data_IF_595217318124
#
_entry.id   IF_595217318124
#
_cell.length_a   1.000
_cell.length_b   1.000
_cell.length_c   1.000
_cell.angle_alpha   90.00
_cell.angle_beta   90.00
_cell.angle_gamma   90.00
#
_symmetry.space_group_name_H-M   'P 1'
#
loop_
_entity.id
_entity.type
_entity.pdbx_description
1 polymer ?
#
# COMPACT_ATOMS: atom_id res chain seq x y z
N UNK A 1 -2.66 -17.76 -11.44
CA UNK A 1 -2.61 -17.23 -9.97
C UNK A 1 -4.28 -16.83 -9.62
N UNK A 2 -4.13 -16.82 -8.31
CA UNK A 2 -5.42 -16.70 -7.69
C UNK A 2 -6.14 -15.02 -7.40
N UNK A 3 -7.52 -15.22 -7.20
CA UNK A 3 -8.13 -13.35 -7.17
C UNK A 3 -6.81 -12.97 -5.51
N UNK A 4 -6.69 -12.21 -5.23
CA UNK A 4 -6.08 -11.36 -4.02
C UNK A 4 -4.79 -12.24 -3.96
N UNK A 5 -3.75 -12.81 -4.24
CA UNK A 5 -2.72 -13.57 -4.27
C UNK A 5 -1.47 -12.89 -4.50
N UNK A 6 -1.81 -11.30 -5.02
CA UNK A 6 -0.77 -10.21 -5.30
C UNK A 6 -1.06 -9.52 -4.24
N UNK A 7 -0.29 -8.23 -3.72
CA UNK A 7 -0.33 -6.75 -3.31
C UNK A 7 -1.65 -6.69 -2.65
N UNK A 8 -2.70 -7.06 -3.64
CA UNK A 8 -3.76 -6.24 -3.01
C UNK A 8 -4.86 -7.42 -1.96
N UNK A 9 -4.34 -8.16 -2.06
CA UNK A 9 -4.96 -9.17 -0.89
C UNK A 9 -4.26 -8.65 0.28
N UNK A 10 -2.78 -9.00 0.04
CA UNK A 10 -1.66 -8.61 1.56
C UNK A 10 -1.49 -7.69 1.87
N UNK A 11 -2.02 -6.47 2.01
CA UNK A 11 -1.33 -5.06 2.21
C UNK A 11 -2.07 -4.89 3.34
N UNK A 12 -1.97 -3.91 4.12
CA UNK A 12 -2.61 -3.40 5.79
C UNK A 12 -4.49 -3.27 5.65
N UNK A 13 -4.73 -3.07 4.42
CA UNK A 13 -6.53 -2.79 4.74
C UNK A 13 -6.72 -1.41 5.14
N UNK A 14 -5.82 -0.25 4.97
CA UNK A 14 -6.40 0.76 5.54
C UNK A 14 -6.59 1.89 4.72
N UNK A 15 -7.64 2.79 4.06
CA UNK A 15 -7.45 3.35 3.28
C UNK A 15 -7.21 4.68 3.64
N UNK A 16 -5.94 5.01 3.69
CA UNK A 16 -5.13 6.38 4.15
C UNK A 16 -5.38 7.19 3.23
N UNK A 17 -5.66 8.27 3.50
CA UNK A 17 -5.75 9.77 2.34
C UNK A 17 -4.85 11.01 3.64
N UNK A 18 -4.59 11.74 2.16
CA UNK A 18 -3.63 12.77 3.20
C UNK A 18 -2.36 12.71 3.13
N UNK A 19 -2.09 11.53 2.83
CA UNK A 19 -0.34 11.13 2.65
C UNK A 19 0.25 11.72 1.43
N UNK A 20 1.35 12.33 2.09
CA UNK A 20 2.52 13.01 0.94
C UNK A 20 2.74 11.71 0.11
N UNK A 21 3.32 12.18 -1.33
CA UNK A 21 4.36 10.99 -1.38
C UNK A 21 5.48 10.79 -0.43
N UNK A 22 6.16 9.45 -0.92
CA UNK A 22 7.43 9.39 -0.33
C UNK A 22 8.77 10.23 -0.39
N UNK A 23 8.54 10.56 -1.53
CA UNK A 23 9.52 11.81 -1.75
C UNK A 23 9.95 13.00 -1.28
N UNK A 24 10.50 13.49 0.23
CA UNK A 24 10.67 14.48 0.65
C UNK A 24 12.11 14.65 1.16
N UNK A 25 12.54 15.46 1.58
CA UNK A 25 13.60 16.21 1.67
C UNK A 25 14.18 15.31 3.15
N UNK A 26 15.63 15.10 2.92
CA UNK A 26 16.26 14.33 4.25
C UNK A 26 15.84 12.83 3.31
N UNK A 27 15.03 12.17 2.54
CA UNK A 27 14.94 10.61 2.79
C UNK A 27 16.39 10.49 1.74
N UNK A 28 17.30 10.79 1.54
CA UNK A 28 18.57 10.48 1.10
C UNK A 28 19.71 9.64 1.91
N UNK A 29 19.34 10.36 2.97
CA UNK A 29 20.32 9.73 4.20
C UNK A 29 19.71 8.58 4.96
N UNK A 30 18.51 8.63 4.79
CA UNK A 30 17.46 7.08 5.14
C UNK A 30 17.82 6.31 4.13
N UNK A 31 18.02 6.66 2.84
CA UNK A 31 18.46 5.48 1.65
C UNK A 31 19.96 4.98 1.84
N UNK A 32 20.43 5.64 2.87
CA UNK A 32 22.36 5.20 2.90
C UNK A 32 21.98 4.24 3.85
N UNK A 33 21.44 4.70 5.07
CA UNK A 33 21.13 4.21 5.84
C UNK A 33 20.47 2.95 5.83
N UNK A 34 19.46 2.59 4.79
CA UNK A 34 18.37 1.51 4.26
C UNK A 34 19.59 0.40 3.76
N UNK A 35 20.61 0.94 3.17
CA UNK A 35 22.17 -0.21 2.93
C UNK A 35 22.23 -1.09 3.32
N UNK A 36 22.75 -0.98 5.39
CA UNK A 36 23.11 -1.47 6.05
C UNK A 36 22.26 -2.10 7.24
N UNK A 37 20.68 -1.57 7.01
CA UNK A 37 19.71 -2.23 8.15
C UNK A 37 18.96 -2.78 7.45
N UNK A 38 19.26 -4.03 7.87
CA UNK A 38 17.69 -5.26 7.24
C UNK A 38 17.13 -4.81 7.99
N UNK A 39 16.87 -4.28 9.47
CA UNK A 39 16.03 -4.66 10.43
C UNK A 39 14.70 -3.39 10.51
N UNK A 40 15.63 -2.09 9.50
CA UNK A 40 14.91 -0.67 9.56
C UNK A 40 14.08 -1.07 8.55
N UNK A 41 12.79 0.03 9.17
CA UNK A 41 11.38 0.46 8.00
C UNK A 41 12.40 0.20 6.59
N UNK A 42 13.03 0.64 6.03
CA UNK A 42 13.35 0.46 4.63
C UNK A 42 15.21 -0.41 4.76
N UNK A 43 15.04 -1.25 3.63
CA UNK A 43 16.14 -1.85 3.20
C UNK A 43 16.18 -1.99 1.78
N UNK A 44 17.67 -1.89 1.37
CA UNK A 44 18.10 -2.25 -0.31
C UNK A 44 19.04 -2.64 0.23
N UNK A 45 18.89 -4.43 -0.35
CA UNK A 45 20.23 -5.22 -0.23
C UNK A 45 21.13 -5.12 -1.69
N UNK A 46 22.62 -4.96 -1.38
CA UNK A 46 23.80 -4.41 -2.22
C UNK A 46 23.39 -5.57 -3.22
N UNK A 47 22.90 -5.19 -4.49
CA UNK A 47 23.32 -5.76 -5.84
C UNK A 47 23.46 -4.76 -7.40
N UNK A 48 24.07 -5.39 -7.94
CA UNK A 48 24.22 -5.10 -9.34
C UNK A 48 22.80 -5.15 -9.79
N UNK A 49 22.27 -3.92 -10.43
CA UNK A 49 20.98 -3.65 -10.62
C UNK A 49 20.56 -2.01 -11.75
N UNK A 50 20.78 -2.18 -12.77
CA UNK A 50 21.25 -0.83 -13.28
C UNK A 50 19.45 -0.16 -13.47
N UNK A 51 18.87 -0.50 -13.37
CA UNK A 51 17.19 -0.26 -13.60
C UNK A 51 16.98 0.12 -11.98
N UNK A 52 17.51 -0.80 -10.82
CA UNK A 52 17.00 0.27 -9.64
C UNK A 52 17.89 1.43 -9.46
N UNK A 53 19.33 1.60 -10.04
CA UNK A 53 20.18 2.55 -9.49
C UNK A 53 19.74 3.70 -10.48
N UNK A 54 19.18 3.66 -11.44
CA UNK A 54 18.19 4.80 -12.72
C UNK A 54 16.94 5.63 -11.48
N UNK A 55 16.50 4.68 -11.19
CA UNK A 55 15.20 4.73 -10.41
C UNK A 55 15.64 5.18 -9.28
N UNK A 56 16.74 5.33 -8.24
CA UNK A 56 16.69 5.76 -7.23
C UNK A 56 17.70 6.98 -7.26
N UNK A 57 18.16 7.28 -8.50
CA UNK A 57 18.42 8.59 -8.94
C UNK A 57 17.29 9.36 -9.32
N UNK A 58 16.29 9.16 -9.87
CA UNK A 58 15.58 9.42 -10.18
C UNK A 58 14.45 9.94 -9.09
N UNK A 59 14.36 8.73 -8.18
CA UNK A 59 13.64 9.03 -7.08
C UNK A 59 13.56 10.21 -6.22
N UNK A 60 15.61 10.57 -5.74
CA UNK A 60 16.00 11.85 -4.69
C UNK A 60 15.71 12.96 -5.81
N UNK A 61 15.64 12.75 -7.37
CA UNK A 61 15.69 14.30 -8.09
C UNK A 61 14.44 14.41 -7.10
N UNK A 62 13.26 13.91 -7.46
CA UNK A 62 11.61 14.05 -6.92
C UNK A 62 11.97 14.95 -5.47
N UNK A 63 13.13 14.51 -4.13
CA UNK A 63 12.55 14.90 -3.40
C UNK A 63 13.04 16.25 -2.77
N UNK A 64 12.00 17.45 -3.23
CA UNK A 64 11.72 18.54 -3.00
C UNK A 64 10.21 19.10 -2.72
N UNK A 65 10.59 19.75 -1.91
CA UNK A 65 9.29 20.72 -1.12
C UNK A 65 8.20 21.03 -2.36
N UNK A 66 8.94 21.31 -3.83
CA UNK A 66 7.65 22.21 -4.68
C UNK A 66 6.94 20.67 -5.41
N UNK A 67 7.42 19.14 -5.10
CA UNK A 67 7.61 18.02 -5.81
C UNK A 67 6.30 17.53 -4.84
N UNK A 68 6.58 17.89 -3.51
CA UNK A 68 5.85 17.33 -2.82
C UNK A 68 4.39 18.00 -2.59
N UNK A 69 4.30 19.37 -3.02
CA UNK A 69 3.63 20.33 -3.28
C UNK A 69 2.24 19.92 -4.30
N UNK A 70 3.31 19.76 -5.77
CA UNK A 70 2.99 19.81 -7.13
C UNK A 70 1.86 18.18 -6.82
N UNK A 71 2.48 17.33 -6.35
CA UNK A 71 1.50 15.54 -5.92
C UNK A 71 0.31 16.06 -5.29
N UNK A 72 0.84 16.87 -3.99
CA UNK A 72 -0.62 16.68 -3.39
C UNK A 72 -1.63 17.94 -3.60
N UNK A 73 -2.01 18.43 -4.40
CA UNK A 73 -2.17 19.79 -5.43
C UNK A 73 -3.35 18.29 -6.46
N UNK A 74 -2.46 17.07 -6.54
CA UNK A 74 -3.03 16.27 -7.25
C UNK A 74 -4.22 14.95 -6.42
N UNK A 75 -3.18 14.72 -5.35
CA UNK A 75 -3.61 13.49 -4.78
C UNK A 75 -4.37 13.90 -4.00
N UNK A 76 -4.37 15.31 -3.09
CA UNK A 76 -5.62 15.51 -2.33
C UNK A 76 -7.03 15.37 -2.71
N UNK A 77 -7.39 16.21 -3.43
CA UNK A 77 -8.60 15.61 -4.25
C UNK A 77 -9.02 14.47 -4.25
N UNK A 78 -8.12 13.36 -5.21
CA UNK A 78 -8.50 12.18 -5.67
C UNK A 78 -8.17 11.28 -4.45
N UNK A 79 -7.59 11.49 -3.40
CA UNK A 79 -7.80 10.92 -1.79
C UNK A 79 -9.20 10.99 -1.35
N UNK A 80 -9.53 12.44 -1.53
CA UNK A 80 -11.14 12.86 -1.02
C UNK A 80 -12.05 11.61 -1.75
N UNK A 81 -12.28 11.91 -3.08
CA UNK A 81 -12.67 10.99 -4.28
C UNK A 81 -12.72 9.56 -3.63
N UNK A 82 -11.50 8.96 -3.67
CA UNK A 82 -11.31 7.49 -3.02
C UNK A 82 -12.45 6.99 -2.11
N UNK A 83 -12.43 8.02 -0.79
CA UNK A 83 -13.11 7.66 0.57
C UNK A 83 -14.50 7.67 -0.20
N UNK A 84 -14.91 8.82 -1.09
CA UNK A 84 -16.47 8.70 -1.43
C UNK A 84 -16.69 7.03 -2.18
N UNK A 85 -15.99 7.06 -3.61
CA UNK A 85 -15.87 5.98 -4.06
C UNK A 85 -16.13 4.72 -3.19
N UNK A 86 -15.19 4.23 -1.93
CA UNK A 86 -15.40 3.25 -1.36
C UNK A 86 -16.92 3.10 -0.24
N UNK A 87 -17.39 4.55 -0.04
CA UNK A 87 -18.22 4.59 0.62
C UNK A 87 -19.40 4.21 -0.18
N UNK A 88 -19.58 4.50 -1.27
CA UNK A 88 -20.62 4.26 -2.20
C UNK A 88 -20.41 2.69 -2.50
N UNK A 89 -19.23 2.29 -3.30
CA UNK A 89 -19.68 0.83 -3.72
C UNK A 89 -19.49 -0.10 -2.39
N UNK A 90 -19.19 -0.11 -1.32
CA UNK A 90 -19.43 -1.23 0.12
C UNK A 90 -21.21 -0.77 0.30
N UNK A 91 -21.74 0.31 0.24
CA UNK A 91 -23.50 0.29 0.73
C UNK A 91 -24.06 0.05 -0.58
N UNK A 92 -23.96 0.30 -2.09
CA UNK A 92 -24.57 -0.05 -2.93
C UNK A 92 -24.64 -1.46 -3.77
N UNK A 93 -22.89 -1.93 -3.27
CA UNK A 93 -22.92 -3.64 -3.62
C UNK A 93 -23.48 -4.41 -1.91
N UNK A 94 -23.54 -4.11 -0.91
CA UNK A 94 -23.86 -4.32 0.00
C UNK A 94 -22.59 -5.04 0.36
N UNK A 95 -21.29 -4.70 0.68
CA UNK A 95 -20.22 -5.93 0.72
C UNK A 95 -19.58 -5.47 2.05
N UNK A 96 -19.52 -7.37 2.90
CA UNK A 96 -19.13 -7.42 3.83
C UNK A 96 -17.90 -7.68 3.85
N UNK A 97 -16.75 -6.80 4.60
CA UNK A 97 -15.34 -7.06 4.42
C UNK A 97 -14.92 -6.12 5.95
N UNK A 98 -15.62 -5.98 6.96
CA UNK A 98 -15.05 -5.38 7.98
C UNK A 98 -14.56 -4.21 7.78
N UNK A 99 -15.66 -3.19 7.02
CA UNK A 99 -15.09 -1.84 6.69
C UNK A 99 -15.47 -0.80 8.08
N UNK A 100 -14.31 -0.21 8.50
CA UNK A 100 -14.63 0.82 9.68
C UNK A 100 -14.70 2.44 9.03
N UNK A 101 -15.37 3.10 9.32
CA UNK A 101 -15.35 4.44 9.53
C UNK A 101 -14.87 5.28 10.45
N UNK A 102 -13.97 4.93 11.52
CA UNK A 102 -13.46 5.61 12.25
C UNK A 102 -12.07 6.30 13.00
N UNK A 103 -11.31 6.15 11.21
CA UNK A 103 -10.05 6.87 10.61
C UNK A 103 -9.15 5.79 11.47
N UNK A 104 -7.86 6.44 11.51
CA UNK A 104 -6.72 4.88 12.18
C UNK A 104 -5.86 6.26 13.40
N UNK A 105 -4.95 5.68 13.96
CA UNK A 105 -4.10 6.42 15.27
C UNK A 105 -2.84 6.42 14.54
N UNK A 106 -2.04 7.48 14.02
CA UNK A 106 -0.30 7.32 13.90
C UNK A 106 -0.15 7.41 15.58
N UNK A 107 0.81 6.17 15.89
CA UNK A 107 1.08 6.77 17.48
C UNK A 107 2.31 6.21 17.41
N UNK A 108 3.11 7.20 18.42
CA UNK A 108 4.84 7.36 18.62
C UNK A 108 5.10 7.22 20.07
N UNK A 109 6.24 6.62 20.12
CA UNK A 109 7.18 6.21 21.29
C UNK A 109 8.39 6.96 21.41
N UNK A 110 8.96 7.81 20.59
CA UNK A 110 9.87 8.66 20.17
C UNK A 110 9.35 10.67 20.66
N UNK A 111 9.92 11.32 21.09
CA UNK A 111 9.72 12.75 20.89
C UNK A 111 10.04 13.31 19.70
N UNK A 112 11.04 12.96 18.87
CA UNK A 112 11.14 13.34 17.18
C UNK A 112 10.37 12.27 16.56
N UNK A 113 9.52 11.54 16.72
CA UNK A 113 8.08 10.69 16.16
C UNK A 113 7.62 11.76 16.56
N UNK A 114 6.91 11.89 17.62
CA UNK A 114 5.59 12.79 17.98
C UNK A 114 5.50 14.53 17.17
N UNK A 115 6.90 14.88 17.06
CA UNK A 115 7.23 16.03 16.22
C UNK A 115 7.25 15.88 15.26
N UNK A 116 7.76 15.11 14.71
CA UNK A 116 7.65 14.47 13.10
C UNK A 116 5.81 14.24 12.27
N UNK A 117 5.29 13.17 13.27
CA UNK A 117 3.93 13.35 12.99
C UNK A 117 2.95 14.58 13.47
N UNK A 118 3.32 15.27 14.28
CA UNK A 118 2.48 16.61 14.44
C UNK A 118 2.79 17.72 12.68
N UNK A 119 4.04 17.66 12.58
CA UNK A 119 4.24 18.49 11.32
C UNK A 119 3.82 17.95 10.34
N UNK A 120 3.33 16.34 10.38
CA UNK A 120 2.82 15.63 8.49
C UNK A 120 1.24 16.54 8.93
N UNK A 121 0.49 16.30 9.74
CA UNK A 121 -0.38 16.90 10.50
C UNK A 121 -0.75 18.02 10.41
N UNK A 122 -0.38 18.74 10.25
CA UNK A 122 -0.27 20.16 10.19
C UNK A 122 -0.10 20.47 8.28
N UNK A 123 0.86 19.68 7.86
CA UNK A 123 1.02 19.99 6.52
C UNK A 123 -0.47 19.41 5.80
N UNK A 124 -0.80 18.64 5.77
CA UNK A 124 -2.30 18.31 5.50
C UNK A 124 -3.52 19.25 5.74
N UNK A 125 -3.21 20.12 6.76
CA UNK A 125 -4.50 20.53 7.24
C UNK A 125 -4.85 21.60 5.51
N UNK A 126 -3.81 22.06 5.11
CA UNK A 126 -3.99 23.14 3.75
C UNK A 126 -4.99 22.61 2.78
N UNK A 127 -4.73 21.11 2.48
CA UNK A 127 -5.66 20.58 1.70
C UNK A 127 -6.79 20.27 2.04
N UNK A 128 -7.24 20.57 3.45
CA UNK A 128 -8.82 20.02 3.79
C UNK A 128 -8.59 18.71 4.72
N UNK A 129 -7.56 18.02 4.93
CA UNK A 129 -7.91 16.78 6.28
C UNK A 129 -7.88 17.96 7.35
N UNK A 130 -8.46 17.05 8.45
CA UNK A 130 -8.83 17.53 9.85
C UNK A 130 -7.53 16.26 10.74
N UNK A 131 -6.60 16.66 10.46
CA UNK A 131 -5.92 15.71 11.82
C UNK A 131 -5.96 15.56 12.90
N UNK A 132 -6.04 15.09 14.34
CA UNK A 132 -6.09 15.54 15.62
C UNK A 132 -5.16 14.67 16.36
N UNK A 133 -4.60 15.84 17.26
CA UNK A 133 -3.53 15.48 17.78
C UNK A 133 -4.03 15.27 19.19
N UNK A 134 -4.33 13.24 19.56
CA UNK A 134 -4.07 12.65 20.77
C UNK A 134 -2.94 12.53 21.77
N UNK A 135 -3.50 12.86 22.88
CA UNK A 135 -2.56 12.52 24.24
C UNK A 135 -2.10 10.86 24.45
N UNK A 136 -1.45 10.32 25.10
CA UNK A 136 -1.02 9.29 25.01
C UNK A 136 -2.53 8.50 26.29
N UNK A 137 -2.67 9.13 27.06
CA UNK A 137 -4.11 9.10 27.66
C UNK A 137 -5.68 8.67 27.03
N UNK A 138 -5.46 9.80 26.44
CA UNK A 138 -6.75 9.79 25.85
C UNK A 138 -6.82 8.33 24.42
N UNK A 139 -5.11 8.28 24.21
CA UNK A 139 -4.88 6.65 23.11
C UNK A 139 -5.13 5.42 23.77
N UNK A 140 -4.68 5.37 25.65
CA UNK A 140 -5.27 4.51 26.32
C UNK A 140 -6.66 4.49 26.62
N UNK A 141 -7.75 5.75 26.78
CA UNK A 141 -8.64 5.10 27.39
C UNK A 141 -9.58 4.75 26.04
N UNK A 142 -9.34 5.26 24.72
CA UNK A 142 -9.47 4.34 23.60
C UNK A 142 -9.34 2.56 23.57
N UNK A 143 -8.27 2.71 23.44
CA UNK A 143 -7.68 1.58 23.09
C UNK A 143 -7.10 0.85 24.64
N UNK A 144 -7.20 0.63 25.33
CA UNK A 144 -6.09 0.19 26.93
C UNK A 144 -5.21 -0.86 26.25
N UNK A 145 -5.13 -1.60 25.66
CA UNK A 145 -4.32 -2.60 24.80
C UNK A 145 -2.93 -2.01 24.55
N UNK A 146 -2.94 -0.58 24.50
CA UNK A 146 -1.86 -0.01 24.20
C UNK A 146 -0.85 0.37 25.31
N UNK A 147 0.71 0.48 24.74
CA UNK A 147 1.90 0.50 25.95
C UNK A 147 1.91 1.95 26.52
N UNK A 148 2.52 1.74 27.82
CA UNK A 148 2.70 2.71 28.77
C UNK A 148 3.40 4.06 27.75
N UNK A 149 4.43 3.34 27.12
CA UNK A 149 5.44 3.84 26.25
C UNK A 149 4.78 4.95 25.37
N UNK A 150 3.54 4.85 24.67
CA UNK A 150 3.37 5.84 23.96
C UNK A 150 3.50 7.61 24.72
N UNK A 151 3.55 8.22 24.08
CA UNK A 151 4.05 9.49 24.04
C UNK A 151 2.32 10.17 23.66
N UNK A 152 1.83 9.85 22.38
CA UNK A 152 0.79 10.44 22.13
C UNK A 152 0.51 9.93 20.38
N UNK A 153 0.00 10.91 19.66
CA UNK A 153 -0.39 10.16 18.46
C UNK A 153 -0.59 11.45 17.56
N UNK A 154 -1.06 11.23 16.13
CA UNK A 154 -2.45 11.57 15.71
C UNK A 154 -3.32 10.80 15.25
N UNK A 155 -4.44 11.33 15.63
CA UNK A 155 -6.10 10.44 14.85
C UNK A 155 -6.35 11.36 13.67
N UNK A 156 -6.15 10.21 12.40
CA UNK A 156 -6.83 10.29 10.87
C UNK A 156 -8.34 10.44 10.98
N UNK A 157 -8.85 11.07 11.04
CA UNK A 157 -10.65 10.34 10.99
C UNK A 157 -11.03 10.27 9.71
N UNK A 158 -10.81 10.81 8.85
CA UNK A 158 -11.61 10.56 7.17
C UNK A 158 -10.67 9.12 6.71
N UNK A 159 -9.74 8.85 7.62
CA UNK A 159 -9.68 7.21 6.71
C UNK A 159 -10.18 6.12 7.41
N UNK A 160 -10.41 5.48 6.55
CA UNK A 160 -11.21 4.11 6.70
C UNK A 160 -9.90 2.58 6.91
N UNK A 161 -10.88 1.51 7.47
CA UNK A 161 -10.09 0.00 7.57
C UNK A 161 -11.05 -0.67 6.73
N UNK A 162 -10.57 -1.79 5.97
CA UNK A 162 -11.48 -2.98 5.60
C UNK A 162 -10.23 -4.33 5.40
N UNK A 163 -10.63 -5.75 5.50
CA UNK A 163 -10.47 -6.50 5.71
C UNK A 163 -10.22 -6.41 3.72
N UNK A 164 -8.81 -6.11 3.21
CA UNK A 164 -8.83 -6.38 1.57
C UNK A 164 -8.99 -7.35 1.36
N UNK A 165 -8.93 -8.71 1.83
CA UNK A 165 -9.04 -10.02 0.93
C UNK A 165 -10.75 -10.01 0.83
N UNK A 166 -11.44 -9.62 1.64
CA UNK A 166 -12.44 -9.99 1.69
C UNK A 166 -13.37 -8.80 0.81
N UNK A 167 -13.10 -7.64 0.65
CA UNK A 167 -13.27 -6.67 -0.29
C UNK A 167 -13.07 -7.31 -1.86
N UNK A 168 -12.08 -7.75 -1.85
CA UNK A 168 -11.28 -7.83 -3.38
C UNK A 168 -12.23 -8.88 -3.61
N UNK A 169 -12.98 -10.09 -3.12
CA UNK A 169 -13.10 -11.50 -2.98
C UNK A 169 -14.90 -11.25 -3.31
N UNK A 170 -15.59 -10.23 -2.56
CA UNK A 170 -17.06 -9.49 -2.90
C UNK A 170 -17.14 -8.92 -4.32
N UNK A 171 -16.23 -7.78 -4.37
CA UNK A 171 -16.13 -7.28 -5.31
C UNK A 171 -15.87 -7.93 -6.84
N UNK A 172 -15.00 -9.30 -6.53
CA UNK A 172 -15.24 -10.15 -7.50
C UNK A 172 -16.34 -11.00 -8.05
N UNK A 173 -17.22 -10.97 -6.86
CA UNK A 173 -18.32 -12.10 -6.98
C UNK A 173 -19.42 -10.98 -7.64
N UNK A 174 -19.71 -9.69 -7.15
CA UNK A 174 -20.23 -8.18 -7.93
C UNK A 174 -19.71 -8.45 -9.22
N UNK A 175 -18.63 -7.98 -9.71
CA UNK A 175 -18.49 -8.40 -11.22
C UNK A 175 -18.92 -9.00 -11.70
N UNK A 176 -18.57 -10.25 -11.75
CA UNK A 176 -18.96 -11.71 -12.40
C UNK A 176 -20.63 -11.42 -12.19
N UNK A 177 -21.42 -11.60 -11.44
CA UNK A 177 -22.59 -11.25 -11.79
C UNK A 177 -23.19 -10.13 -12.71
N UNK A 178 -22.40 -9.29 -12.89
CA UNK A 178 -22.48 -8.27 -13.68
C UNK A 178 -22.14 -8.74 -15.23
N UNK A 179 -21.72 -9.41 -15.57
CA UNK A 179 -21.41 -10.12 -16.63
C UNK A 179 -19.71 -10.25 -16.80
N UNK A 180 -18.88 -9.89 -16.27
CA UNK A 180 -17.51 -9.38 -16.18
C UNK A 180 -16.78 -11.07 -16.09
N UNK A 181 -16.03 -11.76 -16.85
CA UNK A 181 -15.28 -12.86 -16.95
C UNK A 181 -13.68 -12.30 -16.70
N UNK A 182 -13.62 -13.56 -15.53
CA UNK A 182 -12.61 -13.40 -14.58
C UNK A 182 -12.01 -14.64 -14.81
N UNK A 183 -10.40 -14.57 -15.60
CA UNK A 183 -10.00 -15.99 -15.84
C UNK A 183 -8.83 -16.04 -14.42
N UNK A 184 -8.59 -17.44 -14.11
CA UNK A 184 -7.82 -17.70 -13.23
C UNK A 184 -6.85 -18.44 -13.27
N UNK A 185 -5.26 -18.08 -13.06
CA UNK A 185 -4.31 -18.95 -13.60
C UNK A 185 -4.25 -18.92 -15.44
N UNK A 186 -4.16 -17.57 -16.14
CA UNK A 186 -3.84 -17.32 -17.27
C UNK A 186 -2.70 -16.53 -17.22
N UNK A 187 -2.04 -16.54 -17.75
CA UNK A 187 -0.74 -15.57 -17.24
C UNK A 187 -0.69 -14.97 -18.88
N UNK A 188 -0.44 -13.85 -19.55
CA UNK A 188 -0.82 -13.06 -20.27
C UNK A 188 0.99 -13.04 -20.68
N UNK A 189 1.71 -13.72 -22.13
CA UNK A 189 2.81 -13.78 -22.73
C UNK A 189 2.84 -12.34 -23.53
N UNK A 190 2.00 -11.72 -23.45
CA UNK A 190 2.39 -11.03 -25.00
C UNK A 190 1.63 -10.05 -25.95
N UNK A 191 0.96 -8.92 -26.07
CA UNK A 191 0.23 -8.04 -26.59
C UNK A 191 0.22 -7.90 -28.26
N UNK A 192 -1.01 -8.25 -28.74
CA UNK A 192 -1.10 -8.31 -30.64
C UNK A 192 -1.35 -7.11 -30.45
N UNK A 193 -0.51 -6.21 -31.66
CA UNK A 193 -0.49 -4.75 -31.84
C UNK A 193 -0.46 -4.80 -33.13
N UNK A 194 -1.16 -4.26 -34.35
CA UNK A 194 -1.47 -4.05 -35.47
C UNK A 194 -1.45 -2.64 -35.91
N UNK A 195 -0.97 -2.42 -36.58
CA UNK A 195 -0.98 -0.66 -36.78
C UNK A 195 -1.31 0.52 -36.09
N UNK A 196 -0.28 0.31 -34.87
CA UNK A 196 -0.16 0.81 -33.93
C UNK A 196 -1.62 1.02 -33.00
N UNK A 197 -2.59 -0.16 -32.47
CA UNK A 197 -3.94 -0.15 -32.25
C UNK A 197 -3.56 -1.91 -31.49
N UNK A 198 -3.74 -1.65 -30.16
CA UNK A 198 -4.16 -3.30 -29.58
C UNK A 198 -5.16 -4.23 -30.01
N UNK A 199 -5.39 -5.10 -30.18
CA UNK A 199 -6.38 -5.82 -30.81
C UNK A 199 -6.34 -7.29 -30.49
N UNK A 200 -5.51 -7.37 -29.46
CA UNK A 200 -5.90 -8.74 -28.33
C UNK A 200 -4.68 -8.97 -27.90
N UNK A 201 -4.55 -10.27 -26.89
CA UNK A 201 -3.49 -10.30 -25.77
C UNK A 201 -3.28 -12.22 -26.23
N UNK A 202 -2.34 -12.21 -26.57
CA UNK A 202 -1.49 -13.54 -26.26
C UNK A 202 -1.11 -14.35 -24.89
N UNK A 203 -1.60 -15.55 -24.83
CA UNK A 203 -2.24 -16.08 -23.16
C UNK A 203 -1.50 -17.72 -23.31
N UNK A 204 -1.08 -18.12 -22.53
CA UNK A 204 -0.89 -19.25 -21.88
C UNK A 204 -1.65 -20.25 -22.30
N UNK A 205 -2.95 -19.91 -22.71
CA UNK A 205 -4.38 -20.92 -23.13
C UNK A 205 -4.88 -20.40 -24.33
N UNK A 206 -3.95 -19.47 -25.41
CA UNK A 206 -4.66 -18.64 -26.43
C UNK A 206 -4.82 -17.43 -26.55
N UNK A 207 -4.77 -16.85 -27.75
CA UNK A 207 -5.38 -15.95 -27.93
C UNK A 207 -6.37 -15.84 -27.52
N UNK A 208 -6.90 -14.42 -27.64
CA UNK A 208 -7.81 -13.63 -26.41
C UNK A 208 -8.02 -11.98 -27.44
N UNK A 209 -8.87 -11.63 -28.31
CA UNK A 209 -8.91 -10.48 -29.31
C UNK A 209 -9.81 -9.61 -28.34
N UNK A 210 -9.12 -8.36 -28.50
CA UNK A 210 -9.84 -7.08 -27.59
C UNK A 210 -9.85 -5.71 -28.36
N UNK A 211 -10.46 -5.26 -27.78
CA UNK A 211 -10.91 -3.72 -28.57
C UNK A 211 -10.14 -2.75 -27.86
N UNK A 212 -9.68 -2.74 -26.42
CA UNK A 212 -9.37 -2.16 -26.00
C UNK A 212 -8.30 -2.93 -24.55
N UNK A 213 -7.11 -2.87 -24.07
CA UNK A 213 -6.68 -3.31 -22.69
C UNK A 213 -6.76 -2.32 -21.54
N UNK A 214 -6.67 -2.88 -20.60
CA UNK A 214 -6.16 -2.02 -19.56
C UNK A 214 -4.87 -2.77 -18.92
N UNK A 215 -4.30 -2.04 -18.70
CA UNK A 215 -2.64 -2.65 -18.26
C UNK A 215 -2.66 -2.47 -16.55
N UNK A 216 -3.36 -3.28 -15.71
CA UNK A 216 -3.69 -3.04 -14.21
C UNK A 216 -2.33 -4.39 -13.56
N UNK A 217 -1.31 -4.36 -14.09
CA UNK A 217 -0.68 -5.37 -13.54
C UNK A 217 0.41 -5.00 -12.65
N UNK A 218 0.12 -3.98 -11.91
CA UNK A 218 0.86 -3.31 -10.65
C UNK A 218 2.64 -3.48 -11.16
N UNK A 219 3.61 -3.99 -10.23
CA UNK A 219 5.13 -3.79 -10.76
C UNK A 219 5.49 -4.40 -11.84
N UNK A 220 4.44 -5.51 -12.68
CA UNK A 220 4.72 -6.12 -13.84
C UNK A 220 4.35 -5.14 -14.91
N UNK A 221 3.82 -3.80 -14.66
CA UNK A 221 3.77 -3.68 -16.41
C UNK A 221 4.32 -2.86 -17.03
N UNK A 222 5.51 -3.08 -16.29
CA UNK A 222 6.67 -2.06 -16.70
C UNK A 222 7.64 -3.24 -17.38
N UNK A 223 7.60 -4.59 -17.25
CA UNK A 223 7.85 -5.63 -18.14
C UNK A 223 7.28 -5.83 -19.40
N UNK A 224 6.01 -5.84 -19.17
CA UNK A 224 4.85 -5.85 -20.77
C UNK A 224 4.93 -4.84 -21.28
N UNK A 225 5.22 -3.54 -20.83
CA UNK A 225 5.57 -2.03 -21.48
C UNK A 225 7.08 -2.51 -22.48
N UNK A 226 7.78 -2.93 -21.58
CA UNK A 226 8.82 -2.51 -22.38
C UNK A 226 9.18 -3.35 -23.82
N UNK A 227 8.16 -4.55 -23.61
CA UNK A 227 8.23 -5.52 -25.06
C UNK A 227 7.56 -4.44 -25.97
N UNK A 228 7.16 -3.21 -26.07
CA UNK A 228 6.52 -2.71 -27.21
C UNK A 228 7.23 -1.25 -27.41
N UNK A 229 8.35 -1.35 -26.54
CA UNK A 229 9.35 0.28 -26.25
C UNK A 229 8.89 1.22 -25.60
N UNK A 230 8.07 0.96 -24.72
CA UNK A 230 7.56 1.95 -23.01
C UNK A 230 8.13 1.58 -21.99
N UNK A 231 8.67 2.26 -21.34
CA UNK A 231 9.58 2.74 -20.32
C UNK A 231 8.75 3.23 -19.00
N UNK A 232 8.37 2.14 -18.30
CA UNK A 232 7.93 3.26 -16.97
C UNK A 232 8.78 3.15 -15.68
N UNK A 233 9.20 4.04 -15.25
CA UNK A 233 10.20 4.35 -13.87
C UNK A 233 9.11 3.31 -12.58
N UNK A 234 8.97 1.91 -12.97
CA UNK A 234 8.68 1.48 -11.71
C UNK A 234 9.70 0.36 -10.91
N UNK A 235 9.61 0.31 -10.01
CA UNK A 235 10.95 -0.66 -9.54
C UNK A 235 9.35 -1.30 -8.12
N UNK A 236 9.93 -2.85 -8.41
CA UNK A 236 9.13 -3.57 -6.86
C UNK A 236 9.48 -2.94 -5.43
N UNK A 237 8.38 -2.53 -5.13
CA UNK A 237 8.88 -2.80 -3.61
C UNK A 237 8.18 -3.68 -2.66
N UNK A 238 9.24 -4.60 -1.92
CA UNK A 238 8.58 -5.57 -1.30
C UNK A 238 7.81 -4.91 -0.01
N UNK A 239 6.97 -5.55 0.19
CA UNK A 239 6.44 -5.43 1.66
C UNK A 239 5.59 -6.68 2.36
N UNK A 240 5.99 -6.30 3.99
CA UNK A 240 5.66 -7.89 4.64
C UNK A 240 4.41 -7.92 5.39
N UNK A 241 3.59 -8.92 5.45
CA UNK A 241 2.69 -8.57 6.92
C UNK A 241 3.14 -10.15 7.93
N UNK A 242 2.53 -9.93 8.84
CA UNK A 242 2.29 -10.93 10.09
C UNK A 242 0.90 -10.93 10.15
N UNK A 243 0.33 -12.12 10.09
CA UNK A 243 -1.35 -11.99 11.12
C UNK A 243 -1.33 -12.94 12.22
N UNK A 244 -1.89 -12.29 13.29
CA UNK A 244 -2.11 -12.80 14.35
C UNK A 244 -3.35 -13.29 15.09
N UNK A 245 -3.95 -14.03 15.30
CA UNK A 245 -5.41 -14.51 15.73
C UNK A 245 -5.55 -13.65 17.16
N UNK A 246 -6.62 -13.07 17.35
CA UNK A 246 -7.18 -12.52 18.36
C UNK A 246 -7.46 -13.67 19.64
N UNK A 247 -6.86 -13.39 21.33
CA UNK A 247 -7.28 -14.41 22.44
C UNK A 247 -5.77 -14.86 22.84
N UNK A 248 -6.08 -15.84 24.30
CA UNK A 248 -4.71 -15.73 24.60
C UNK A 248 -3.80 -16.12 23.84
N UNK A 249 -2.46 -15.66 24.02
CA UNK A 249 -1.41 -16.21 23.67
C UNK A 249 -1.44 -16.12 22.06
N UNK A 250 -2.13 -14.91 21.43
CA UNK A 250 -1.97 -14.30 20.28
C UNK A 250 -1.98 -12.71 20.78
N UNK A 251 -2.97 -11.76 19.45
CA UNK A 251 -3.00 -10.35 19.81
C UNK A 251 -3.83 -10.15 20.50
N UNK A 252 -3.77 -8.82 21.19
CA UNK A 252 -4.71 -8.50 21.84
C UNK A 252 -6.07 -7.56 20.80
N UNK A 253 -7.26 -7.74 21.47
CA UNK A 253 -8.33 -7.36 20.39
C UNK A 253 -8.21 -5.20 20.28
N UNK A 254 -7.66 -4.94 19.36
CA UNK A 254 -8.21 -3.63 18.71
C UNK A 254 -9.10 -3.08 17.82
N UNK A 255 -9.37 -2.11 17.92
CA UNK A 255 -10.97 -1.51 18.12
C UNK A 255 -10.46 -0.76 16.77
N UNK A 256 -9.79 0.17 16.33
CA UNK A 256 -9.29 1.28 15.62
C UNK A 256 -8.06 0.75 14.87
N UNK A 257 -7.34 0.49 13.18
CA UNK A 257 -6.66 0.76 12.90
C UNK A 257 -5.65 1.54 13.46
N UNK A 258 -4.36 1.65 14.03
CA UNK A 258 -3.50 2.06 14.07
C UNK A 258 -1.63 2.20 13.40
N UNK A 259 -1.08 2.83 12.75
CA UNK A 259 0.63 3.13 12.48
C UNK A 259 1.42 3.31 13.51
N UNK A 260 2.53 2.33 13.65
CA UNK A 260 3.59 2.33 14.31
C UNK A 260 4.36 3.28 13.79
N UNK A 261 4.76 4.84 14.26
CA UNK A 261 4.84 5.67 13.70
C UNK A 261 6.44 5.64 12.88
N UNK A 262 7.34 4.44 13.83
CA UNK A 262 8.44 4.94 14.05
C UNK A 262 9.32 3.71 13.04
N UNK A 263 8.45 2.63 13.41
CA UNK A 263 8.44 1.08 12.30
C UNK A 263 8.01 1.33 11.14
N UNK A 264 7.34 2.33 10.32
CA UNK A 264 6.34 1.82 9.76
C UNK A 264 5.69 0.99 9.03
N UNK A 265 4.72 0.64 10.59
CA UNK A 265 3.79 -0.55 10.63
C UNK A 265 2.56 -0.30 10.62
N UNK A 266 1.68 -0.56 9.82
CA UNK A 266 0.28 -0.57 10.38
C UNK A 266 -0.42 -1.91 11.25
N UNK A 267 -1.07 -1.55 11.77
CA UNK A 267 -1.74 -2.62 12.77
C UNK A 267 -3.72 -2.37 12.45
N UNK A 268 -3.95 -3.44 12.11
CA UNK A 268 -5.13 -3.81 11.56
C UNK A 268 -6.24 -4.22 11.89
N UNK A 269 -7.39 -4.29 12.90
CA UNK A 269 -8.03 -5.77 13.13
C UNK A 269 -8.98 -5.79 11.79
N UNK A 270 -8.76 -7.02 11.10
CA UNK A 270 -9.31 -8.32 10.33
C UNK A 270 -10.43 -9.22 11.07
N UNK A 271 -11.41 -8.63 12.17
CA UNK A 271 -11.88 -9.75 12.16
C UNK A 271 -11.52 -10.77 13.73
N UNK A 272 -11.15 -11.73 13.06
CA UNK A 272 -11.04 -13.07 13.79
C UNK A 272 -9.13 -12.73 14.23
N UNK A 273 -8.43 -11.61 13.30
CA UNK A 273 -7.26 -11.74 13.81
C UNK A 273 -6.76 -10.26 13.56
N UNK A 274 -5.28 -9.73 13.89
CA UNK A 274 -5.16 -8.32 13.72
C UNK A 274 -3.64 -8.93 12.94
N UNK A 275 -3.76 -7.90 11.51
CA UNK A 275 -2.56 -7.86 11.02
C UNK A 275 -1.39 -6.81 11.18
N UNK A 276 -0.01 -7.12 11.45
CA UNK A 276 0.88 -6.03 11.46
C UNK A 276 1.54 -6.19 10.14
N UNK A 277 1.76 -5.04 9.03
CA UNK A 277 1.91 -4.96 7.90
C UNK A 277 3.12 -3.75 7.62
N UNK A 278 3.99 -3.68 7.21
CA UNK A 278 4.78 -2.81 6.75
C UNK A 278 6.20 -3.01 6.06
N UNK A 279 7.07 -2.09 6.37
CA UNK A 279 8.36 -2.40 5.53
C UNK A 279 8.87 -2.06 4.10
N UNK A 280 9.37 -1.77 4.09
CA UNK A 280 10.17 -1.97 2.17
C UNK A 280 11.26 -1.78 1.90
N UNK A 281 11.21 -3.46 0.66
CA UNK A 281 12.41 -3.91 0.38
C UNK A 281 12.82 -3.95 -0.64
N UNK A 282 14.06 -3.02 -1.42
CA UNK A 282 13.70 -2.82 -3.09
C UNK A 282 14.82 -4.34 -3.26
N UNK A 283 14.68 -5.76 -3.10
CA UNK A 283 14.87 -6.47 -3.97
C UNK A 283 14.71 -7.26 -5.19
N UNK A 284 14.52 -6.69 -5.86
CA UNK A 284 13.86 -7.19 -7.00
C UNK A 284 12.48 -7.78 -7.13
N UNK A 285 12.32 -8.49 -8.23
CA UNK A 285 11.26 -9.49 -8.31
C UNK A 285 11.19 -10.93 -7.58
N UNK A 286 10.87 -10.69 -6.72
CA UNK A 286 10.92 -12.31 -5.92
C UNK A 286 9.96 -12.05 -4.32
N UNK A 287 9.57 -13.39 -4.24
CA UNK A 287 9.17 -13.57 -3.17
C UNK A 287 9.96 -14.60 -1.93
N UNK A 288 10.92 -14.05 -2.01
CA UNK A 288 11.34 -14.90 -0.50
C UNK A 288 11.49 -13.70 0.63
N UNK A 289 10.74 -14.34 1.33
CA UNK A 289 10.29 -14.13 3.39
C UNK A 289 12.20 -13.90 4.08
N UNK A 290 12.00 -12.80 4.05
CA UNK A 290 13.33 -12.78 5.39
C UNK A 290 12.93 -12.60 6.80
N UNK A 291 13.17 -13.18 7.67
CA UNK A 291 12.65 -13.54 8.93
C UNK A 291 13.55 -12.06 9.75
N UNK A 292 14.50 -11.25 9.88
CA UNK A 292 14.79 -9.86 10.03
C UNK A 292 13.67 -8.68 9.83
N UNK A 293 13.12 -8.68 8.92
CA UNK A 293 11.60 -8.13 7.81
C UNK A 293 10.71 -8.49 8.85
N UNK A 294 10.41 -10.10 8.72
CA UNK A 294 9.18 -10.26 9.56
C UNK A 294 9.37 -9.81 11.29
N UNK A 295 10.89 -10.06 11.32
CA UNK A 295 10.97 -9.52 13.04
C UNK A 295 10.55 -8.39 13.58
N UNK A 296 11.17 -7.77 12.43
CA UNK A 296 10.41 -5.90 12.93
C UNK A 296 9.06 -5.74 12.53
N UNK A 297 8.51 -6.78 12.39
CA UNK A 297 6.75 -6.39 12.18
C UNK A 297 6.21 -6.85 13.68
N UNK A 298 6.74 -7.62 14.77
CA UNK A 298 6.57 -8.33 15.79
C UNK A 298 7.05 -7.91 16.81
N UNK A 299 8.84 -7.16 16.86
CA UNK A 299 9.05 -6.13 17.91
C UNK A 299 8.32 -5.17 17.69
N UNK A 300 8.28 -4.35 16.51
CA UNK A 300 7.02 -2.90 17.13
C UNK A 300 6.10 -3.36 17.06
N UNK A 301 5.23 -4.65 17.15
CA UNK A 301 3.76 -4.39 17.39
C UNK A 301 3.85 -4.97 19.11
N UNK A 302 5.00 -5.78 19.61
CA UNK A 302 5.20 -5.42 21.04
C UNK A 302 5.77 -4.71 21.94
N UNK A 303 6.70 -3.57 21.34
CA UNK A 303 6.54 -2.48 21.93
C UNK A 303 4.87 -2.08 22.09
N UNK A 304 4.00 -1.64 21.49
CA UNK A 304 3.21 -0.68 21.36
C UNK A 304 2.02 -1.55 21.90
N UNK A 305 1.73 -2.87 21.95
CA UNK A 305 0.77 -3.57 22.62
C UNK A 305 1.66 -4.95 23.17
N UNK A 306 1.81 -4.61 24.54
CA UNK A 306 2.09 -5.37 25.41
C UNK A 306 1.86 -6.83 25.84
N UNK A 307 0.64 -6.94 25.27
CA UNK A 307 -0.06 -7.97 26.16
C UNK A 307 -0.23 -8.70 23.99
N UNK A 308 0.55 -8.32 23.48
CA UNK A 308 1.14 -9.26 22.11
C UNK A 308 1.65 -10.57 22.74
N UNK A 309 0.88 -11.94 22.31
CA UNK A 309 1.61 -13.41 23.42
C UNK A 309 2.07 -14.06 22.56
N UNK A 310 2.88 -14.56 23.07
CA UNK A 310 4.26 -15.63 22.57
C UNK A 310 3.99 -16.67 21.49
N UNK A 311 2.56 -16.94 21.22
CA UNK A 311 2.16 -17.60 20.13
C UNK A 311 2.55 -17.04 18.84
N UNK A 312 3.10 -17.68 17.85
CA UNK A 312 3.57 -17.71 16.78
C UNK A 312 2.22 -17.12 15.72
N UNK A 313 2.83 -15.99 14.83
CA UNK A 313 1.56 -16.16 13.52
C UNK A 313 0.90 -17.10 13.06
N UNK A 314 -0.75 -16.69 12.84
CA UNK A 314 -1.22 -17.01 12.26
C UNK A 314 -0.92 -17.28 10.57
N UNK A 315 -0.53 -16.17 10.00
CA UNK A 315 0.08 -16.12 9.20
C UNK A 315 1.43 -15.31 8.36
N UNK A 316 2.27 -15.67 7.38
CA UNK A 316 2.95 -14.62 7.05
C UNK A 316 2.85 -14.72 5.58
N UNK A 317 3.27 -13.18 5.34
CA UNK A 317 2.87 -12.79 3.62
C UNK A 317 4.09 -11.56 3.30
N UNK A 318 4.05 -11.53 2.08
CA UNK A 318 4.97 -10.53 1.14
C UNK A 318 4.41 -10.18 0.13
N UNK A 319 4.72 -8.93 -0.75
CA UNK A 319 4.08 -8.85 -1.78
C UNK A 319 4.91 -7.57 -2.38
N UNK A 320 4.60 -7.39 -3.89
CA UNK A 320 5.31 -6.34 -4.45
C UNK A 320 4.54 -5.21 -4.97
N UNK A 321 4.77 -3.79 -4.32
CA UNK A 321 4.13 -2.59 -4.57
C UNK A 321 4.69 -1.95 -5.77
N UNK A 322 3.83 -1.65 -6.61
CA UNK A 322 4.37 -0.95 -8.09
C UNK A 322 5.04 0.81 -7.58
N UNK A 323 6.45 0.66 -7.09
CA UNK A 323 6.80 2.17 -7.35
C UNK A 323 7.61 2.73 -7.96
N UNK A 324 6.65 3.44 -8.34
CA UNK A 324 6.74 4.76 -9.29
C UNK A 324 7.68 5.82 -8.60
N UNK A 325 9.03 6.63 -9.88
CA UNK A 325 10.08 6.97 -9.04
C UNK A 325 9.52 8.49 -8.51
N UNK A 326 8.81 9.10 -8.92
CA UNK A 326 8.36 10.06 -8.82
C UNK A 326 7.34 10.02 -7.39
N UNK A 327 6.88 8.99 -7.13
CA UNK A 327 5.67 8.83 -6.15
C UNK A 327 3.92 8.85 -6.29
N UNK A 328 3.97 9.11 -7.65
CA UNK A 328 2.69 9.25 -7.91
C UNK A 328 2.12 8.08 -9.06
N UNK A 329 1.17 7.83 -9.23
CA UNK A 329 0.09 6.55 -10.03
C UNK A 329 0.43 7.10 -11.30
N UNK A 330 0.25 5.68 -12.33
CA UNK A 330 0.45 6.25 -13.62
C UNK A 330 -0.73 5.46 -13.97
N UNK A 331 -2.06 6.30 -14.74
CA UNK A 331 -3.16 6.31 -14.91
C UNK A 331 -3.05 7.04 -16.56
N UNK A 332 -3.80 6.11 -17.52
CA UNK A 332 -4.01 7.00 -18.51
C UNK A 332 -4.09 5.95 -20.03
N UNK A 333 -4.16 6.91 -20.83
CA UNK A 333 -3.89 6.11 -22.63
C UNK A 333 -2.34 6.24 -22.93
N UNK A 334 -2.06 5.14 -23.14
CA UNK A 334 -0.65 5.11 -24.06
C UNK A 334 -0.89 5.91 -25.14
N UNK A 335 -0.11 6.84 -25.57
CA UNK A 335 -0.70 8.15 -26.83
C UNK A 335 -0.23 6.78 -27.86
N UNK A 336 1.06 6.42 -28.19
CA UNK A 336 1.63 5.37 -29.17
C UNK A 336 0.67 4.43 -29.77
N UNK A 337 -0.01 3.84 -28.76
CA UNK A 337 -1.27 2.77 -28.94
C UNK A 337 -2.36 2.67 -28.45
N UNK A 338 -3.20 3.04 -29.20
CA UNK A 338 -4.44 2.75 -29.82
C UNK A 338 -5.15 1.86 -28.87
N UNK A 339 -6.43 2.14 -27.89
CA UNK A 339 -7.16 1.32 -27.34
C UNK A 339 -6.18 0.23 -25.99
N UNK A 340 -4.63 0.73 -25.65
CA UNK A 340 -4.36 0.37 -24.32
C UNK A 340 -3.86 1.50 -23.29
N UNK A 341 -4.69 1.50 -22.39
CA UNK A 341 -4.19 1.91 -21.45
C UNK A 341 -3.83 1.19 -19.95
N UNK A 342 -2.84 2.33 -19.72
CA UNK A 342 -2.46 1.60 -18.02
C UNK A 342 -3.03 2.18 -16.84
N UNK A 343 -2.91 1.60 -15.49
CA UNK A 343 -3.10 1.65 -14.16
C UNK A 343 -2.58 1.14 -13.64
N UNK A 344 -1.61 1.71 -13.10
CA UNK A 344 -0.27 0.88 -12.10
C UNK A 344 0.85 2.21 -11.30
N UNK A 345 1.91 2.12 -10.89
CA UNK A 345 2.16 2.93 -9.95
C UNK A 345 1.99 3.81 -8.81
N UNK A 346 0.56 2.80 -8.35
CA UNK A 346 -0.06 2.77 -6.89
C UNK A 346 1.26 3.35 -5.48
N UNK A 347 2.24 2.59 -5.64
CA UNK A 347 3.01 2.44 -4.37
C UNK A 347 2.31 1.54 -3.02
N UNK A 348 2.32 2.83 -2.15
CA UNK A 348 1.62 1.93 -0.82
C UNK A 348 -0.22 2.27 -1.08
N UNK A 349 -0.64 3.07 -1.98
CA UNK A 349 -1.67 3.93 -2.00
C UNK A 349 -2.69 2.95 -2.88
N UNK A 350 -2.34 1.72 -3.56
CA UNK A 350 -3.19 0.51 -4.58
C UNK A 350 -4.26 0.23 -4.11
N UNK A 351 -4.54 0.18 -2.74
CA UNK A 351 -6.17 -0.12 -1.97
C UNK A 351 -6.66 1.67 -2.23
N UNK A 352 -6.20 2.35 -1.15
CA UNK A 352 -6.89 3.75 -1.55
C UNK A 352 -7.35 4.04 -2.56
N UNK A 353 -7.06 4.06 -3.73
CA UNK A 353 -7.13 4.61 -5.15
C UNK A 353 -7.83 3.68 -6.11
N UNK A 354 -7.91 1.96 -5.86
CA UNK A 354 -8.24 1.40 -6.24
C UNK A 354 -9.95 1.85 -7.20
N UNK A 355 -10.49 1.72 -6.21
CA UNK A 355 -11.76 2.54 -6.93
C UNK A 355 -12.15 3.89 -7.05
N UNK A 356 -11.43 4.56 -7.56
CA UNK A 356 -11.16 6.01 -7.75
C UNK A 356 -10.55 5.94 -9.40
N UNK A 357 -9.71 5.03 -9.54
CA UNK A 357 -9.29 4.83 -10.40
C UNK A 357 -9.78 4.19 -12.02
N UNK A 358 -10.52 3.20 -11.11
CA UNK A 358 -11.30 2.48 -11.91
C UNK A 358 -12.92 2.74 -12.62
#
# INVERSE_FOLDING_TARGET
NEIGSGASGGNAGTVAVGHPPLNRRGRLRQILASLLDQEGPLYIPPRWDPNLWRWLRDFVRYCTDEHVEECMKVMAPLGKNALQSFDDIIEEEAIECGYIRSGYYKVCVTEPGLVSARNEAAAIEAYGYHPECISAEELRQREPEFSSELLGGIHYPESRSLNPLKFLEALTERARQRGARISEGVSVLSMSIISGRVVGLRTNEGEVGADAVVLATGPFSAGILNEVGIQLPLQPGKGYHRDYAIGPGGAPSIKIACELSEASVFCTPMGDFVRFAGTMEFSGFNRVMRTPRLNQLTNAARRCFPGLGSDGPKSEWCGLRPMASDGMPIIGSIRDIKGLSVATGHGMLGLTLGPVTG
#
